data_IF_040767556659
#
_entry.id   IF_040767556659
#
_cell.length_a   1.000
_cell.length_b   1.000
_cell.length_c   1.000
_cell.angle_alpha   90.00
_cell.angle_beta   90.00
_cell.angle_gamma   90.00
#
_symmetry.space_group_name_H-M   'P 1'
#
loop_
_entity.id
_entity.type
_entity.pdbx_description
1 polymer ?
#
# COMPACT_ATOMS: atom_id res chain seq x y z
N UNK A 1 58.09 20.57 -14.94
CA UNK A 1 57.97 21.23 -16.21
C UNK A 1 58.36 20.40 -17.51
N UNK A 2 57.57 20.26 -18.95
CA UNK A 2 57.67 20.36 -20.60
C UNK A 2 56.65 19.30 -20.54
N UNK A 3 55.75 19.99 -21.60
CA UNK A 3 54.87 19.76 -22.54
C UNK A 3 55.22 19.14 -24.19
N UNK A 4 55.02 18.04 -24.33
CA UNK A 4 55.39 17.95 -25.67
C UNK A 4 53.92 17.17 -26.34
N UNK A 5 53.47 17.89 -27.25
CA UNK A 5 52.17 17.75 -28.13
C UNK A 5 52.85 16.41 -29.46
N UNK A 6 51.68 16.04 -29.46
CA UNK A 6 52.07 15.26 -30.76
C UNK A 6 50.60 15.39 -31.48
N UNK A 7 50.52 16.12 -32.63
CA UNK A 7 49.77 16.51 -34.20
C UNK A 7 49.14 14.73 -34.59
N UNK A 8 48.25 14.77 -34.60
CA UNK A 8 47.82 13.59 -35.91
C UNK A 8 47.55 14.01 -36.74
N UNK A 9 48.28 13.43 -38.07
CA UNK A 9 47.86 13.91 -39.67
C UNK A 9 46.82 13.07 -40.33
N UNK A 10 45.93 13.12 -41.04
CA UNK A 10 44.92 12.66 -41.53
C UNK A 10 44.60 12.14 -42.67
N UNK A 11 44.30 10.94 -42.92
CA UNK A 11 43.35 10.28 -44.38
C UNK A 11 42.38 10.48 -44.24
N UNK A 12 41.56 11.53 -44.90
CA UNK A 12 40.35 11.47 -45.01
C UNK A 12 39.64 11.04 -46.67
N UNK A 13 39.38 10.22 -46.67
CA UNK A 13 38.19 10.27 -47.91
C UNK A 13 36.66 9.55 -47.86
N UNK A 14 35.78 10.21 -47.42
CA UNK A 14 34.39 10.22 -47.88
C UNK A 14 33.65 8.86 -47.07
N UNK A 15 32.72 9.51 -46.60
CA UNK A 15 30.67 9.02 -46.11
C UNK A 15 29.95 8.66 -47.71
N UNK A 16 28.80 7.28 -47.33
CA UNK A 16 27.59 8.17 -47.44
C UNK A 16 27.32 7.31 -46.39
N UNK A 17 26.30 8.40 -45.41
CA UNK A 17 24.71 8.20 -45.08
C UNK A 17 24.77 6.94 -44.23
N UNK A 18 24.23 7.65 -42.68
CA UNK A 18 23.05 7.10 -42.19
C UNK A 18 22.66 6.27 -41.42
N UNK A 19 23.00 5.54 -40.20
CA UNK A 19 22.38 4.91 -39.22
C UNK A 19 21.64 5.12 -37.99
N UNK A 20 20.92 5.42 -37.78
CA UNK A 20 19.84 6.12 -36.42
C UNK A 20 20.12 4.56 -35.51
N UNK A 21 20.82 5.14 -34.31
CA UNK A 21 21.28 4.15 -33.10
C UNK A 21 20.44 4.84 -32.39
N UNK A 22 19.31 4.08 -31.91
CA UNK A 22 18.36 4.01 -31.22
C UNK A 22 18.52 3.39 -29.71
N UNK A 23 18.91 4.00 -28.34
CA UNK A 23 19.26 3.89 -27.38
C UNK A 23 17.99 2.24 -27.17
N UNK A 24 18.04 1.12 -26.91
CA UNK A 24 17.54 -0.14 -26.42
C UNK A 24 18.01 0.38 -24.99
N UNK A 25 17.08 0.82 -24.13
CA UNK A 25 17.22 0.99 -23.14
C UNK A 25 16.35 -0.64 -22.51
N UNK A 26 17.59 -1.41 -22.55
CA UNK A 26 17.12 -2.71 -21.86
C UNK A 26 17.04 -2.85 -20.37
N UNK A 27 15.90 -2.89 -19.63
CA UNK A 27 15.22 -2.76 -18.35
C UNK A 27 15.27 -4.54 -17.96
N UNK A 28 16.50 -4.87 -17.82
CA UNK A 28 16.78 -6.69 -17.71
C UNK A 28 17.17 -6.02 -15.81
N UNK A 29 15.72 -5.97 -15.49
CA UNK A 29 15.26 -6.19 -13.92
C UNK A 29 14.43 -7.21 -13.90
N UNK A 30 15.16 -9.07 -14.45
CA UNK A 30 14.46 -9.65 -13.80
C UNK A 30 14.25 -9.97 -12.48
N UNK A 31 13.12 -10.05 -12.58
CA UNK A 31 12.48 -10.45 -10.76
C UNK A 31 13.09 -11.98 -10.20
N UNK A 32 13.52 -11.83 -9.23
CA UNK A 32 13.93 -13.14 -8.56
C UNK A 32 12.85 -13.89 -8.70
N UNK A 33 13.17 -15.20 -9.15
CA UNK A 33 12.03 -16.00 -9.59
C UNK A 33 11.55 -17.08 -8.42
N UNK A 34 10.96 -16.34 -7.29
CA UNK A 34 10.73 -16.75 -6.32
C UNK A 34 9.08 -15.72 -5.83
N UNK A 35 7.78 -16.21 -6.41
CA UNK A 35 6.48 -15.51 -5.67
C UNK A 35 6.76 -14.80 -4.30
N UNK A 36 5.89 -13.81 -4.31
CA UNK A 36 5.70 -13.47 -2.82
C UNK A 36 4.77 -13.97 -2.06
N UNK A 37 5.12 -14.62 -0.87
CA UNK A 37 3.90 -15.86 -0.08
C UNK A 37 3.31 -14.86 0.66
N UNK A 38 2.05 -14.23 0.68
CA UNK A 38 1.12 -13.76 1.53
C UNK A 38 0.05 -14.67 2.46
N UNK A 39 0.80 -14.11 3.52
CA UNK A 39 -0.74 -14.62 4.79
C UNK A 39 -1.64 -13.87 4.95
N UNK A 40 -2.87 -13.93 4.70
CA UNK A 40 -4.35 -13.77 4.98
C UNK A 40 -4.48 -13.49 6.63
N UNK A 41 -4.28 -12.58 7.51
CA UNK A 41 -4.85 -12.41 8.68
C UNK A 41 -6.45 -11.71 8.49
N UNK A 42 -6.96 -12.34 9.74
CA UNK A 42 -8.79 -12.48 9.10
C UNK A 42 -9.43 -12.56 7.51
N UNK A 43 -8.75 -14.10 7.17
CA UNK A 43 -9.23 -14.15 5.64
C UNK A 43 -10.68 -14.32 5.42
N UNK A 44 -11.23 -14.72 6.62
CA UNK A 44 -12.78 -14.99 5.79
C UNK A 44 -13.69 -14.02 6.66
N UNK A 45 -13.57 -12.47 6.71
CA UNK A 45 -13.93 -11.73 6.61
C UNK A 45 -14.08 -10.82 5.30
N UNK A 46 -15.03 -10.15 4.72
CA UNK A 46 -15.33 -9.78 3.40
C UNK A 46 -14.21 -9.35 2.76
N UNK A 47 -13.27 -8.37 3.56
CA UNK A 47 -11.89 -7.59 2.80
C UNK A 47 -10.79 -8.64 2.88
N UNK A 48 -10.83 -9.83 3.47
CA UNK A 48 -9.88 -10.80 3.67
C UNK A 48 -9.95 -12.12 2.45
N UNK A 49 -11.71 -12.23 2.44
CA UNK A 49 -11.79 -12.85 0.69
C UNK A 49 -11.19 -12.16 -0.26
N UNK A 50 -12.13 -10.62 -0.22
CA UNK A 50 -11.07 -10.38 -1.44
C UNK A 50 -9.74 -10.14 -2.08
N UNK A 51 -8.88 -9.80 -0.46
CA UNK A 51 -7.98 -10.18 -0.63
C UNK A 51 -7.03 -11.40 -0.67
N UNK A 52 -7.50 -12.35 -0.63
CA UNK A 52 -7.33 -13.80 -1.28
C UNK A 52 -7.42 -13.47 -2.41
N UNK A 53 -8.55 -13.17 -3.43
CA UNK A 53 -9.33 -13.63 -4.29
C UNK A 53 -8.24 -12.23 -5.18
N UNK A 54 -7.67 -11.44 -4.77
CA UNK A 54 -6.96 -10.25 -5.57
C UNK A 54 -5.27 -11.24 -5.53
N UNK A 55 -5.09 -11.62 -4.43
CA UNK A 55 -3.26 -12.35 -4.81
C UNK A 55 -3.23 -13.56 -5.46
N UNK A 56 -4.44 -13.66 -5.40
CA UNK A 56 -4.17 -15.20 -6.52
C UNK A 56 -3.97 -14.95 -7.53
N UNK A 57 -5.01 -13.75 -8.19
CA UNK A 57 -5.09 -13.26 -9.38
C UNK A 57 -3.75 -12.28 -9.70
N UNK A 58 -3.15 -12.36 -8.66
CA UNK A 58 -1.97 -10.75 -9.11
C UNK A 58 -0.67 -11.79 -9.17
N UNK A 59 0.38 -11.62 -10.40
CA UNK A 59 1.48 -12.19 -10.98
C UNK A 59 2.77 -12.29 -10.09
N UNK A 60 3.31 -13.13 -9.42
CA UNK A 60 4.60 -12.69 -9.02
C UNK A 60 4.08 -12.82 -7.09
N UNK A 61 3.22 -13.52 -6.89
CA UNK A 61 2.28 -13.27 -5.48
C UNK A 61 1.83 -15.35 -5.77
N UNK A 62 1.18 -15.25 -3.90
CA UNK A 62 0.32 -16.98 -4.02
C UNK A 62 0.43 -16.24 -2.50
N UNK A 63 -1.12 -16.90 -2.11
CA UNK A 63 -1.78 -17.10 -0.73
C UNK A 63 -0.51 -17.94 -0.13
N UNK A 64 -0.39 -18.00 0.96
CA UNK A 64 0.50 -18.88 1.88
C UNK A 64 0.37 -19.37 3.43
N UNK A 65 -1.31 -18.61 3.26
CA UNK A 65 -1.65 -19.12 4.37
C UNK A 65 -2.92 -18.09 4.46
N UNK A 66 -3.75 -18.99 5.50
CA UNK A 66 -5.34 -17.73 5.76
C UNK A 66 -5.43 -18.18 7.30
N UNK A 67 -5.26 -17.18 7.89
CA UNK A 67 -5.61 -17.44 9.32
C UNK A 67 -6.88 -16.18 9.83
N UNK A 68 -7.53 -16.86 10.95
CA UNK A 68 -8.84 -16.49 11.43
C UNK A 68 -9.71 -17.38 12.45
N UNK A 69 -10.56 -16.89 13.54
CA UNK A 69 -11.41 -17.44 14.21
C UNK A 69 -12.35 -18.22 13.73
N UNK A 70 -12.97 -17.68 12.44
CA UNK A 70 -14.25 -18.27 11.77
C UNK A 70 -13.67 -18.99 10.72
N UNK A 71 -14.72 -19.97 10.19
CA UNK A 71 -14.62 -21.08 9.10
C UNK A 71 -12.96 -22.30 9.34
N UNK A 72 -12.59 -22.21 10.35
CA UNK A 72 -11.19 -22.95 10.80
C UNK A 72 -11.15 -24.26 10.33
N UNK A 73 -10.59 -24.76 9.76
CA UNK A 73 -10.31 -26.07 8.99
C UNK A 73 -10.82 -25.95 7.42
N UNK A 74 -11.61 -25.02 7.00
CA UNK A 74 -12.14 -24.86 5.76
C UNK A 74 -11.46 -24.67 4.50
N UNK A 75 -11.16 -24.95 3.30
CA UNK A 75 -10.78 -24.21 2.43
C UNK A 75 -10.84 -22.95 2.02
N UNK A 76 -9.79 -21.94 1.99
CA UNK A 76 -9.91 -20.57 1.99
C UNK A 76 -10.52 -20.33 0.53
N UNK A 77 -9.97 -21.31 -0.69
CA UNK A 77 -10.31 -20.79 -2.06
C UNK A 77 -12.35 -21.19 -2.29
N UNK A 78 -12.81 -22.18 -1.21
CA UNK A 78 -14.11 -22.85 -0.99
C UNK A 78 -14.36 -21.53 -0.41
N UNK A 79 -14.17 -20.86 0.76
CA UNK A 79 -14.61 -19.94 1.50
C UNK A 79 -14.62 -18.88 0.51
N UNK A 80 -14.04 -18.20 -0.63
CA UNK A 80 -13.99 -17.06 -1.42
C UNK A 80 -14.74 -17.64 -2.50
N UNK A 81 -15.49 -18.57 -2.93
CA UNK A 81 -16.40 -19.03 -3.86
C UNK A 81 -15.35 -19.28 -5.06
N UNK A 82 -14.17 -19.71 -5.18
CA UNK A 82 -13.59 -20.10 -6.23
C UNK A 82 -14.00 -21.25 -6.83
N UNK A 83 -13.41 -21.54 -8.30
CA UNK A 83 -13.81 -22.49 -8.93
C UNK A 83 -13.18 -23.48 -8.51
N UNK A 84 -12.04 -23.28 -8.20
CA UNK A 84 -11.14 -24.53 -7.91
C UNK A 84 -10.39 -24.27 -6.56
N UNK A 85 -10.60 -25.39 -5.35
CA UNK A 85 -9.73 -24.87 -3.96
C UNK A 85 -8.32 -24.65 -3.99
N UNK A 86 -8.21 -23.75 -3.18
CA UNK A 86 -6.80 -23.30 -2.93
C UNK A 86 -5.56 -24.59 -1.75
N UNK A 87 -6.77 -25.62 -1.28
CA UNK A 87 -6.34 -25.91 -0.35
C UNK A 87 -5.06 -25.89 0.20
N UNK A 88 -5.77 -24.80 1.07
CA UNK A 88 -5.30 -23.67 2.11
C UNK A 88 -6.43 -23.81 3.35
N UNK A 89 -6.17 -24.56 4.37
CA UNK A 89 -6.82 -24.48 5.43
C UNK A 89 -6.91 -22.98 6.01
N UNK A 90 -8.19 -22.69 6.46
CA UNK A 90 -8.05 -21.89 7.60
C UNK A 90 -7.71 -21.83 8.78
N UNK A 91 -6.81 -21.15 9.62
CA UNK A 91 -6.24 -21.84 10.54
C UNK A 91 -6.63 -20.91 11.95
N UNK A 92 -6.47 -21.08 13.23
CA UNK A 92 -6.71 -19.89 14.05
C UNK A 92 -5.13 -19.86 14.89
N UNK A 93 -4.27 -19.92 14.43
CA UNK A 93 -2.72 -19.59 14.92
C UNK A 93 -2.17 -18.94 14.13
N UNK A 94 -1.99 -18.10 14.29
CA UNK A 94 -0.91 -17.20 12.95
C UNK A 94 0.52 -17.60 13.43
N UNK A 95 0.95 -18.29 14.55
CA UNK A 95 2.25 -18.31 14.26
C UNK A 95 2.56 -19.84 13.73
N UNK A 96 2.04 -20.51 13.98
CA UNK A 96 1.62 -21.99 13.03
C UNK A 96 2.33 -21.54 11.94
N UNK A 97 1.65 -20.75 11.18
CA UNK A 97 1.66 -20.18 9.45
C UNK A 97 2.81 -19.40 9.49
N UNK A 98 3.40 -18.91 9.95
CA UNK A 98 4.48 -17.86 9.84
C UNK A 98 6.02 -18.83 10.25
N UNK A 99 5.54 -19.52 10.68
CA UNK A 99 6.72 -21.38 11.15
C UNK A 99 7.59 -21.48 9.79
N UNK A 100 5.64 -22.15 9.38
CA UNK A 100 6.27 -23.18 7.92
C UNK A 100 7.19 -21.91 6.93
N UNK A 101 6.44 -21.15 7.04
CA UNK A 101 7.05 -20.07 5.83
C UNK A 101 8.39 -19.16 6.17
N UNK A 102 8.74 -18.79 7.00
CA UNK A 102 10.15 -18.81 7.74
C UNK A 102 10.78 -19.97 7.34
N UNK A 103 10.68 -20.80 7.25
CA UNK A 103 11.78 -21.86 6.73
C UNK A 103 12.51 -22.14 5.41
N UNK A 104 11.51 -21.57 4.44
CA UNK A 104 11.50 -21.89 3.09
C UNK A 104 12.30 -20.19 2.30
N UNK A 105 13.09 -19.94 3.16
CA UNK A 105 13.59 -18.64 3.03
C UNK A 105 13.19 -17.83 1.87
N UNK A 106 11.72 -17.98 1.67
CA UNK A 106 11.11 -17.17 0.79
C UNK A 106 10.49 -15.79 1.22
N UNK A 107 10.28 -14.95 0.36
CA UNK A 107 9.83 -13.59 0.82
C UNK A 107 8.12 -13.53 1.55
N UNK A 108 8.12 -13.26 2.92
CA UNK A 108 6.64 -13.66 3.05
C UNK A 108 6.43 -12.44 3.13
N UNK A 109 4.84 -11.96 3.17
CA UNK A 109 4.06 -11.00 3.91
C UNK A 109 3.27 -11.18 4.71
N UNK A 110 2.27 -10.70 5.84
CA UNK A 110 1.15 -10.62 6.04
C UNK A 110 0.32 -9.53 6.12
N UNK A 111 -0.76 -9.99 6.20
CA UNK A 111 -1.37 -8.78 5.66
C UNK A 111 -2.67 -8.63 6.65
N UNK A 112 -2.72 -7.58 7.76
CA UNK A 112 -3.83 -8.22 8.49
C UNK A 112 -5.04 -7.32 8.68
N UNK A 113 -6.28 -7.72 8.34
CA UNK A 113 -7.40 -6.99 8.72
C UNK A 113 -7.98 -7.59 9.96
N UNK A 114 -7.61 -7.56 11.19
CA UNK A 114 -8.05 -8.42 12.56
C UNK A 114 -8.67 -7.41 13.31
N UNK A 115 -8.70 -7.12 14.17
CA UNK A 115 -9.10 -6.12 15.29
C UNK A 115 -7.75 -4.86 15.58
N UNK A 116 -8.32 -3.58 15.82
CA UNK A 116 -7.17 -2.64 16.48
C UNK A 116 -6.31 -3.20 17.82
N UNK A 117 -6.77 -4.08 18.79
CA UNK A 117 -6.39 -4.53 19.67
C UNK A 117 -5.57 -5.83 19.18
N UNK A 118 -5.41 -6.50 18.10
CA UNK A 118 -4.48 -7.53 17.87
C UNK A 118 -3.49 -7.28 17.40
N UNK A 119 -3.38 -6.18 16.59
CA UNK A 119 -2.66 -5.77 15.25
C UNK A 119 -1.14 -5.61 15.68
N UNK A 120 -1.44 -4.88 17.15
CA UNK A 120 0.39 -4.92 17.59
C UNK A 120 1.16 -5.98 17.91
N UNK A 121 0.17 -6.97 18.72
CA UNK A 121 0.72 -8.38 18.86
C UNK A 121 1.05 -9.69 17.39
N UNK A 122 0.05 -9.40 16.83
CA UNK A 122 0.03 -10.02 15.26
C UNK A 122 2.09 -9.18 14.61
N UNK A 123 1.63 -7.97 14.29
CA UNK A 123 3.14 -7.47 13.64
C UNK A 123 4.32 -7.72 14.40
N UNK A 124 4.23 -7.76 15.86
CA UNK A 124 5.16 -7.88 16.68
C UNK A 124 5.27 -9.58 15.86
N UNK A 125 4.92 -10.71 16.50
CA UNK A 125 4.78 -12.22 15.77
C UNK A 125 5.14 -12.33 14.21
N UNK A 126 4.59 -11.26 13.14
CA UNK A 126 5.35 -11.34 11.92
C UNK A 126 6.66 -11.13 11.85
N UNK A 127 7.24 -10.21 12.52
CA UNK A 127 8.56 -9.16 12.57
C UNK A 127 9.45 -10.32 13.08
N UNK A 128 9.28 -11.42 14.27
CA UNK A 128 10.08 -12.17 14.62
C UNK A 128 10.30 -13.59 13.87
N UNK A 129 9.33 -13.37 12.82
CA UNK A 129 9.73 -14.57 12.22
C UNK A 129 10.39 -14.11 10.99
N UNK A 130 10.66 -12.75 10.89
CA UNK A 130 11.16 -12.04 9.55
C UNK A 130 10.43 -11.70 8.52
N UNK A 131 8.87 -11.53 8.90
CA UNK A 131 7.76 -11.31 7.43
C UNK A 131 7.69 -9.97 7.99
N UNK A 132 7.47 -9.28 6.61
CA UNK A 132 6.95 -7.95 6.77
C UNK A 132 5.19 -8.43 6.55
N UNK A 133 4.95 -6.75 7.12
CA UNK A 133 3.59 -6.52 7.76
C UNK A 133 2.69 -5.68 6.41
N UNK A 134 1.54 -5.48 6.17
CA UNK A 134 0.87 -4.94 5.79
C UNK A 134 -0.63 -5.03 6.53
N UNK A 135 -0.97 -3.25 7.42
CA UNK A 135 -2.27 -3.44 7.52
C UNK A 135 -3.01 -2.69 7.70
N UNK A 136 -4.11 -2.94 7.23
CA UNK A 136 -5.90 -2.37 6.70
C UNK A 136 -6.31 -2.88 8.11
N UNK A 137 -6.57 -1.77 9.28
CA UNK A 137 -6.94 -2.12 10.32
C UNK A 137 -7.82 -0.63 11.08
N UNK A 138 -9.53 -0.44 10.39
CA UNK A 138 -10.03 0.72 10.52
C UNK A 138 -9.79 1.16 12.06
N UNK A 139 -9.70 2.47 12.66
CA UNK A 139 -9.74 3.01 13.96
C UNK A 139 -8.62 2.21 14.67
N UNK A 140 -7.30 2.30 14.15
CA UNK A 140 -6.21 2.08 15.13
C UNK A 140 -5.95 3.35 15.94
N UNK A 141 -4.99 3.03 16.69
CA UNK A 141 -4.78 4.57 17.67
C UNK A 141 -3.31 5.24 17.02
N UNK A 142 -3.24 6.28 17.06
CA UNK A 142 -1.70 6.57 16.77
C UNK A 142 -0.86 6.32 17.87
N UNK A 143 -0.95 5.99 19.22
CA UNK A 143 -0.30 5.47 20.27
C UNK A 143 0.25 3.99 19.73
N UNK A 144 -1.09 2.99 19.46
CA UNK A 144 -0.27 2.01 18.36
C UNK A 144 0.15 1.93 17.10
N UNK A 145 0.04 2.78 16.28
CA UNK A 145 1.02 3.30 15.19
C UNK A 145 2.58 4.06 15.78
N UNK A 146 2.65 4.96 16.67
CA UNK A 146 3.63 5.39 16.95
C UNK A 146 4.63 4.02 17.49
N UNK A 147 3.87 2.83 18.51
CA UNK A 147 4.38 2.20 19.29
C UNK A 147 4.92 0.50 18.18
N UNK A 148 4.18 0.75 17.06
CA UNK A 148 4.61 -0.31 15.76
C UNK A 148 5.75 0.85 14.97
N UNK A 149 6.12 1.73 14.74
CA UNK A 149 7.25 2.53 14.04
C UNK A 149 7.96 2.07 15.06
N UNK A 150 8.43 2.59 16.36
CA UNK A 150 9.43 2.54 16.89
C UNK A 150 9.96 0.90 17.35
N UNK A 151 8.82 -0.21 17.13
CA UNK A 151 9.01 -1.51 17.09
C UNK A 151 9.97 -1.90 15.93
N UNK A 152 9.25 -1.26 14.49
CA UNK A 152 9.53 -1.87 13.41
C UNK A 152 11.26 -1.43 13.09
N UNK A 153 11.46 -0.30 13.54
CA UNK A 153 12.67 0.68 13.50
C UNK A 153 13.89 0.23 14.29
N UNK A 154 13.72 -0.68 15.28
CA UNK A 154 14.87 -1.46 16.10
C UNK A 154 14.79 -2.87 15.48
N UNK A 155 13.62 -3.07 15.00
CA UNK A 155 13.45 -4.58 14.61
C UNK A 155 14.09 -4.55 12.86
N UNK A 156 14.74 -2.98 12.38
CA UNK A 156 14.62 -2.89 11.05
C UNK A 156 14.01 -4.22 10.06
N UNK A 157 12.21 -3.79 10.43
CA UNK A 157 11.94 -4.42 9.52
C UNK A 157 10.53 -3.65 8.65
N UNK A 158 10.02 -4.14 7.99
CA UNK A 158 8.77 -3.55 6.99
C UNK A 158 7.47 -3.35 7.92
N UNK A 159 6.57 -2.73 7.96
CA UNK A 159 5.22 -2.36 8.07
C UNK A 159 4.80 -1.07 7.63
N UNK A 160 3.39 -1.55 6.59
CA UNK A 160 2.90 -0.29 6.16
C UNK A 160 1.53 -0.83 6.63
N UNK A 161 1.02 0.19 7.78
CA UNK A 161 -0.01 0.81 8.44
C UNK A 161 -1.08 1.95 7.32
N UNK A 162 -1.96 1.06 6.37
CA UNK A 162 -2.82 1.87 5.27
C UNK A 162 -4.38 2.57 6.24
N UNK A 163 -4.58 3.83 6.12
CA UNK A 163 -5.62 4.12 6.58
C UNK A 163 -6.69 3.68 5.18
N UNK A 164 -6.32 3.46 4.20
CA UNK A 164 -7.59 3.20 2.92
C UNK A 164 -6.64 2.41 2.02
N UNK A 165 -7.10 1.26 1.70
CA UNK A 165 -6.53 0.59 0.23
C UNK A 165 -6.64 1.06 -1.14
N UNK A 166 -8.36 1.73 -1.06
CA UNK A 166 -8.54 2.49 -2.42
C UNK A 166 -7.15 3.41 -2.96
N UNK A 167 -6.48 3.36 -3.91
CA UNK A 167 -5.15 3.43 -4.56
C UNK A 167 -5.84 4.89 -5.27
N UNK A 168 -7.46 5.03 -5.40
CA UNK A 168 -7.80 5.66 -6.43
C UNK A 168 -8.00 7.33 -4.96
N UNK A 169 -8.11 7.04 -4.33
CA UNK A 169 -8.62 7.78 -3.25
C UNK A 169 -7.11 8.15 -2.39
N UNK A 170 -6.23 8.01 -2.09
CA UNK A 170 -4.81 8.32 -1.99
C UNK A 170 -4.15 8.95 -3.38
N UNK A 171 -4.60 8.81 -4.47
CA UNK A 171 -3.87 9.44 -5.39
C UNK A 171 -5.01 10.48 -6.02
N UNK A 172 -6.21 10.64 -5.86
CA UNK A 172 -6.94 12.24 -5.15
C UNK A 172 -6.39 12.72 -4.18
N UNK A 173 -6.32 12.12 -3.08
CA UNK A 173 -5.63 13.28 -2.22
C UNK A 173 -4.67 14.10 -2.25
N UNK A 174 -3.55 13.16 -3.04
CA UNK A 174 -2.50 13.62 -3.42
C UNK A 174 -2.52 15.09 -4.49
N UNK A 175 -3.31 14.54 -5.30
CA UNK A 175 -3.66 15.66 -6.32
C UNK A 175 -4.59 16.70 -5.88
N UNK A 176 -5.10 16.40 -4.41
CA UNK A 176 -5.90 17.54 -3.60
C UNK A 176 -4.65 18.61 -3.26
N UNK A 177 -4.20 17.80 -2.46
CA UNK A 177 -3.01 18.69 -2.12
C UNK A 177 -2.01 19.54 -2.79
N UNK A 178 -1.43 18.54 -4.00
CA UNK A 178 -0.70 19.68 -4.98
C UNK A 178 -1.68 20.50 -5.76
N UNK A 179 -2.58 20.51 -6.13
CA UNK A 179 -3.38 21.51 -6.58
C UNK A 179 -3.90 22.51 -5.87
N UNK A 180 -3.57 22.48 -4.46
CA UNK A 180 -4.16 23.34 -3.37
C UNK A 180 -3.32 24.88 -2.91
N UNK A 181 -2.68 24.54 -3.34
CA UNK A 181 -1.56 25.73 -3.55
C UNK A 181 -1.21 26.60 -4.99
N UNK A 182 -2.28 26.16 -5.63
CA UNK A 182 -3.00 26.98 -7.08
C UNK A 182 -3.82 27.74 -6.94
N UNK A 183 -4.83 27.36 -5.37
CA UNK A 183 -5.88 27.68 -5.39
C UNK A 183 -6.91 28.04 -4.41
N UNK A 184 -6.98 29.20 -4.06
CA UNK A 184 -7.46 30.18 -2.93
C UNK A 184 -9.08 29.49 -2.31
N UNK A 185 -10.09 28.32 -3.48
CA UNK A 185 -11.36 28.18 -2.74
C UNK A 185 -11.29 26.81 -3.27
N UNK A 186 -12.16 25.82 -2.69
CA UNK A 186 -12.18 24.37 -2.51
C UNK A 186 -13.53 23.88 -1.99
N UNK A 187 -14.10 22.96 -2.66
CA UNK A 187 -15.18 22.45 -2.01
C UNK A 187 -15.21 20.96 -1.58
N UNK A 188 -15.39 20.26 -1.05
CA UNK A 188 -15.66 18.57 -1.03
C UNK A 188 -17.05 18.45 -1.00
N UNK A 189 -17.22 17.97 -2.51
CA UNK A 189 -18.44 17.19 -2.68
C UNK A 189 -18.68 15.62 -2.39
N UNK A 190 -19.42 14.92 -1.88
CA UNK A 190 -19.46 13.23 -1.85
C UNK A 190 -20.82 13.18 -2.36
N UNK A 191 -20.85 11.70 -2.44
CA UNK A 191 -22.39 11.13 -3.19
C UNK A 191 -22.03 9.59 -2.52
N UNK A 192 -23.03 9.41 -1.79
CA UNK A 192 -23.03 8.06 -1.62
C UNK A 192 -24.65 7.49 -1.46
N UNK A 193 -24.62 5.81 -1.61
CA UNK A 193 -26.44 5.99 -1.90
C UNK A 193 -26.77 5.56 -0.54
N UNK A 194 -26.39 5.79 0.48
CA UNK A 194 -26.64 5.83 2.22
C UNK A 194 -26.31 7.34 2.74
N UNK A 195 -27.46 8.10 3.27
CA UNK A 195 -26.70 9.41 3.56
C UNK A 195 -26.32 9.12 5.28
N UNK A 196 -26.15 7.72 5.92
CA UNK A 196 -25.62 7.53 7.06
C UNK A 196 -24.07 8.35 7.63
N UNK A 197 -23.81 8.81 8.09
CA UNK A 197 -22.42 8.97 8.40
C UNK A 197 -21.44 10.02 7.23
N UNK A 198 -22.51 11.10 6.99
CA UNK A 198 -21.76 12.14 6.33
C UNK A 198 -21.21 13.24 7.25
N UNK A 199 -20.16 13.89 6.73
CA UNK A 199 -19.46 13.89 5.93
C UNK A 199 -18.81 12.43 6.09
N UNK A 200 -18.22 11.64 4.71
CA UNK A 200 -17.31 10.75 5.71
C UNK A 200 -16.36 10.62 6.13
N UNK A 201 -15.51 9.39 6.66
CA UNK A 201 -13.94 9.46 7.09
C UNK A 201 -12.74 9.95 6.01
N UNK A 202 -13.56 9.63 4.66
CA UNK A 202 -12.75 9.74 3.51
C UNK A 202 -12.34 11.08 3.41
N UNK A 203 -14.27 12.33 2.97
CA UNK A 203 -13.76 13.22 3.09
C UNK A 203 -13.58 14.04 4.11
N UNK A 204 -13.61 13.94 5.12
CA UNK A 204 -12.82 14.60 6.35
C UNK A 204 -11.61 14.69 6.31
N UNK A 205 -10.66 13.25 5.97
CA UNK A 205 -9.42 12.86 5.44
C UNK A 205 -8.88 13.91 4.74
N UNK A 206 -9.93 14.08 3.66
CA UNK A 206 -9.60 15.28 2.50
C UNK A 206 -8.83 16.63 3.07
N UNK A 207 -10.23 17.16 3.65
CA UNK A 207 -10.30 18.36 4.41
C UNK A 207 -9.26 18.50 5.10
N UNK A 208 -8.97 17.63 6.44
CA UNK A 208 -7.52 17.73 6.77
C UNK A 208 -6.43 17.72 6.38
N UNK A 209 -6.21 16.95 5.19
CA UNK A 209 -5.01 17.38 4.42
C UNK A 209 -4.65 18.35 3.98
N UNK A 210 -5.76 19.11 3.69
CA UNK A 210 -5.71 20.52 2.85
C UNK A 210 -5.28 21.32 4.02
N UNK A 211 -6.50 21.20 5.07
CA UNK A 211 -6.05 22.33 6.00
C UNK A 211 -5.26 22.15 7.12
N UNK A 212 -4.22 21.38 6.86
CA UNK A 212 -2.87 21.42 7.95
C UNK A 212 -1.85 21.39 6.76
N UNK A 213 -1.17 22.45 5.66
CA UNK A 213 -1.39 23.06 4.82
C UNK A 213 -0.76 24.45 5.38
N UNK A 214 -1.52 25.13 6.14
CA UNK A 214 -1.55 26.21 7.03
C UNK A 214 -2.02 27.80 6.16
N UNK A 215 -2.81 26.95 4.89
CA UNK A 215 -3.41 27.88 4.25
C UNK A 215 -4.76 27.97 4.42
N UNK A 216 -5.72 29.24 4.64
CA UNK A 216 -6.70 29.36 4.90
C UNK A 216 -7.61 29.14 3.39
N UNK A 217 -8.62 28.58 3.07
CA UNK A 217 -9.16 28.56 2.06
C UNK A 217 -10.50 29.41 2.18
N UNK A 218 -11.44 29.70 0.83
CA UNK A 218 -12.64 30.53 1.52
C UNK A 218 -12.58 31.40 2.01
N UNK A 219 -11.45 32.17 2.01
CA UNK A 219 -11.36 33.79 2.96
C UNK A 219 -12.65 34.85 2.36
N UNK A 220 -13.18 34.62 1.54
CA UNK A 220 -14.36 35.63 1.05
C UNK A 220 -15.73 35.28 1.83
N UNK A 221 -15.76 33.75 1.45
CA UNK A 221 -17.40 33.08 1.75
C UNK A 221 -17.28 33.92 3.55
N UNK A 222 -16.24 33.56 4.55
CA UNK A 222 -16.38 34.70 5.88
C UNK A 222 -16.82 35.49 6.03
N UNK A 223 -16.73 36.36 4.96
CA UNK A 223 -17.51 37.84 4.91
C UNK A 223 -18.61 37.78 4.74
N UNK A 224 -19.99 36.55 4.43
CA UNK A 224 -20.53 36.66 4.13
C UNK A 224 -21.62 36.16 5.40
N UNK A 225 -20.90 36.41 6.71
CA UNK A 225 -22.07 36.34 8.05
C UNK A 225 -23.22 37.24 7.41
N UNK A 226 -24.35 36.60 6.27
CA UNK A 226 -25.60 37.68 6.40
C UNK A 226 -26.53 37.36 7.95
N UNK A 227 -26.22 38.51 8.61
CA UNK A 227 -26.98 38.56 9.44
C UNK A 227 -28.96 38.49 9.03
N UNK A 228 -29.24 37.37 9.41
CA UNK A 228 -30.44 36.90 9.32
C UNK A 228 -31.86 37.97 9.81
N UNK A 229 -31.83 39.24 9.06
CA UNK A 229 -32.53 40.15 9.93
C UNK A 229 -34.21 39.16 10.05
N UNK A 230 -34.78 38.60 10.71
CA UNK A 230 -36.03 38.45 11.30
C UNK A 230 -36.77 40.12 10.96
#
# INVERSE_FOLDING_TARGET
MATLSCQFHLAIHRLPCNARVRPSFSCSVQPSQSNIKVVINGAAKEIGRAAVIAVTKARGMEVAGAVDSYCVGEDIGKVCDMEEPLEIPIVNDLTMVLGSISQSKETGVVVDFTKPSAVYDNVKQATAFGLRSVVYVPRITVDTISALSAFCEKASMGCLVAPTLSIGSILLQQAAISASFHYNNVEIVESRAHATDLPSPDAIQIANNLSNLGQIYNREDLSTDVSVKH
#
